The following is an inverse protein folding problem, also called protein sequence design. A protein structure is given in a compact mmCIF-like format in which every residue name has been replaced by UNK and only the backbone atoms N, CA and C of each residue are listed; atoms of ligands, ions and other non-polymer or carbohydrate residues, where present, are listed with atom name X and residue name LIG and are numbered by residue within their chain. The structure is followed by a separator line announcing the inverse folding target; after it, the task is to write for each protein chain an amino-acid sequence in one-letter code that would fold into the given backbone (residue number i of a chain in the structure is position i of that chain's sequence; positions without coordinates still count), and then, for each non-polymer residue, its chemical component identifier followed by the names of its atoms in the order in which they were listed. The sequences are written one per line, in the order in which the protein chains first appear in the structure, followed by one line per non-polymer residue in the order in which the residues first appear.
data_IF_933801977780
#
_entry.id   IF_933801977780
#
_cell.length_a   1.000
_cell.length_b   1.000
_cell.length_c   1.000
_cell.angle_alpha   90.00
_cell.angle_beta   90.00
_cell.angle_gamma   90.00
#
_symmetry.space_group_name_H-M   'P 1'
#
loop_
_entity.id
_entity.type
_entity.pdbx_description
1 polymer ?
#
# COMPACT_ATOMS: atom_id res chain seq x y z
N UNK A 1 25.05 -13.38 7.87
CA UNK A 1 25.54 -11.71 7.34
C UNK A 1 24.22 -11.99 6.12
N UNK A 2 23.11 -11.51 6.51
CA UNK A 2 22.17 -11.31 5.84
C UNK A 2 21.81 -10.24 4.73
N UNK A 3 22.73 -10.11 3.51
CA UNK A 3 22.72 -8.71 2.52
C UNK A 3 21.84 -8.61 1.76
N UNK A 4 20.69 -9.40 1.11
CA UNK A 4 19.82 -9.16 0.47
C UNK A 4 18.37 -9.47 0.57
N UNK A 5 17.85 -8.41 0.63
CA UNK A 5 16.00 -8.97 0.11
C UNK A 5 15.69 -9.64 -1.02
N UNK A 6 14.78 -10.57 -0.71
CA UNK A 6 14.69 -11.04 -2.50
C UNK A 6 13.47 -10.04 -2.59
N UNK A 7 13.47 -8.72 -3.12
CA UNK A 7 12.53 -7.74 -3.56
C UNK A 7 11.64 -8.41 -4.80
N UNK A 8 10.37 -8.42 -5.52
CA UNK A 8 10.07 -8.91 -7.08
C UNK A 8 10.86 -7.85 -7.51
N UNK A 9 12.25 -8.33 -8.45
CA UNK A 9 13.14 -7.96 -9.61
C UNK A 9 13.36 -6.74 -8.77
N UNK A 10 14.46 -6.39 -8.17
CA UNK A 10 15.04 -5.08 -8.02
C UNK A 10 15.69 -4.32 -9.29
N UNK A 11 15.24 -4.50 -10.35
CA UNK A 11 15.35 -3.46 -11.51
C UNK A 11 14.08 -3.35 -12.60
N UNK A 12 13.20 -2.12 -12.29
CA UNK A 12 13.00 -1.19 -13.16
C UNK A 12 11.41 -1.18 -13.45
N UNK A 13 10.99 -2.11 -12.85
CA UNK A 13 8.89 -1.65 -12.83
C UNK A 13 8.38 -0.56 -12.13
N UNK A 14 8.34 0.68 -12.42
CA UNK A 14 7.84 1.65 -11.87
C UNK A 14 6.31 2.18 -12.49
N UNK A 15 5.69 1.39 -12.94
CA UNK A 15 4.49 1.16 -13.08
C UNK A 15 3.58 1.05 -12.55
N UNK A 16 2.36 2.02 -12.81
CA UNK A 16 0.93 1.30 -12.04
C UNK A 16 0.51 -0.48 -12.92
N UNK A 17 0.11 -1.24 -11.93
CA UNK A 17 -0.64 -2.35 -12.80
C UNK A 17 -2.31 -2.30 -12.36
N UNK A 18 -2.57 -2.62 -13.74
CA UNK A 18 -4.46 -2.88 -13.17
C UNK A 18 -4.76 -4.02 -13.73
N UNK A 19 -3.43 -4.95 -14.52
CA UNK A 19 -4.47 -6.33 -15.41
C UNK A 19 -4.19 -7.09 -14.16
N UNK A 20 -4.59 -8.97 -14.06
CA UNK A 20 -5.07 -9.69 -13.35
C UNK A 20 -3.36 -9.94 -13.45
N UNK A 21 -2.88 -11.04 -12.23
CA UNK A 21 -1.68 -11.79 -12.61
C UNK A 21 -1.43 -12.97 -13.63
N UNK A 22 -0.58 -13.05 -14.36
CA UNK A 22 -0.32 -14.09 -15.48
C UNK A 22 0.88 -15.09 -15.30
N UNK A 23 1.39 -15.87 -15.03
CA UNK A 23 2.32 -16.81 -15.05
C UNK A 23 3.41 -15.52 -13.76
N UNK A 24 4.56 -15.52 -14.27
CA UNK A 24 5.36 -14.76 -13.38
C UNK A 24 5.13 -13.18 -13.73
N UNK A 25 4.63 -12.93 -13.95
CA UNK A 25 3.74 -11.40 -14.21
C UNK A 25 2.86 -10.98 -13.03
N UNK A 26 3.29 -9.70 -12.16
CA UNK A 26 2.70 -9.43 -11.25
C UNK A 26 1.71 -8.74 -11.83
N UNK A 27 0.39 -8.37 -11.22
CA UNK A 27 -0.85 -8.05 -11.08
C UNK A 27 -1.18 -8.73 -9.85
N UNK A 28 -2.94 -8.29 -10.03
CA UNK A 28 -3.76 -7.93 -8.94
C UNK A 28 -4.58 -10.16 -9.08
N UNK A 29 -5.27 -9.90 -8.25
CA UNK A 29 -6.26 -11.30 -8.14
C UNK A 29 -7.13 -10.65 -9.26
N UNK A 30 -8.05 -12.09 -9.60
CA UNK A 30 -8.92 -11.85 -10.67
C UNK A 30 -9.92 -10.84 -10.56
N UNK A 31 -10.35 -11.30 -9.32
CA UNK A 31 -11.54 -10.37 -8.86
C UNK A 31 -11.00 -8.88 -9.00
N UNK A 32 -10.52 -8.44 -8.58
CA UNK A 32 -9.81 -6.92 -8.40
C UNK A 32 -8.89 -6.39 -9.77
N UNK A 33 -8.57 -7.03 -10.70
CA UNK A 33 -8.33 -6.71 -12.09
C UNK A 33 -9.23 -5.68 -12.61
N UNK A 34 -8.67 -4.75 -13.66
CA UNK A 34 -9.45 -3.33 -13.93
C UNK A 34 -10.44 -3.12 -12.95
N UNK A 35 -10.34 -3.01 -11.78
CA UNK A 35 -10.63 -2.16 -10.65
C UNK A 35 -10.06 -1.31 -9.64
N UNK A 36 -8.87 -1.55 -9.85
CA UNK A 36 -8.08 -0.79 -9.07
C UNK A 36 -6.46 -0.86 -9.31
N UNK A 37 -5.36 -0.16 -9.10
CA UNK A 37 -3.92 -0.16 -9.79
C UNK A 37 -3.11 -0.61 -8.58
N UNK A 38 -2.19 -1.40 -8.96
CA UNK A 38 -1.28 -2.33 -8.11
C UNK A 38 -0.34 -1.28 -7.99
N UNK A 39 -0.04 -0.32 -6.60
CA UNK A 39 0.94 0.83 -6.81
C UNK A 39 2.71 0.00 -6.85
N UNK A 40 3.35 0.47 -7.54
CA UNK A 40 4.74 0.37 -8.40
C UNK A 40 5.41 0.23 -6.51
N UNK A 41 5.25 0.54 -5.33
CA UNK A 41 5.89 0.90 -4.40
C UNK A 41 5.29 -1.03 -4.28
N UNK A 42 4.74 -1.80 -4.75
CA UNK A 42 4.14 -2.64 -3.79
C UNK A 42 5.21 -4.10 -4.41
N UNK A 43 5.77 -3.60 -5.43
CA UNK A 43 6.65 -4.53 -6.48
C UNK A 43 7.75 -4.91 -5.95
N UNK A 44 8.87 -3.73 -5.14
CA UNK A 44 10.06 -3.46 -4.41
C UNK A 44 9.31 -4.04 -2.95
N UNK A 45 8.54 -4.33 -2.92
CA UNK A 45 8.29 -4.85 -1.26
C UNK A 45 9.00 -5.95 -0.43
N UNK A 46 9.72 -5.69 0.69
CA UNK A 46 10.42 -6.82 0.91
C UNK A 46 10.01 -8.33 1.63
N UNK A 47 9.42 -9.06 0.63
CA UNK A 47 8.80 -10.24 1.50
C UNK A 47 9.69 -11.17 1.88
N UNK A 48 10.92 -11.34 2.17
CA UNK A 48 11.57 -12.38 2.39
C UNK A 48 12.83 -12.28 1.75
N UNK A 49 13.72 -12.73 3.30
CA UNK A 49 15.59 -12.38 3.10
C UNK A 49 16.05 -13.48 3.20
N UNK A 50 16.93 -13.28 2.22
CA UNK A 50 17.95 -14.39 2.12
C UNK A 50 19.21 -14.80 2.99
N UNK A 51 18.61 -15.61 4.20
CA UNK A 51 19.98 -15.99 4.97
C UNK A 51 21.23 -16.85 4.78
N UNK A 52 21.28 -16.86 3.47
CA UNK A 52 23.12 -17.42 3.03
C UNK A 52 22.95 -16.75 1.49
N UNK A 53 24.25 -16.41 1.22
CA UNK A 53 24.76 -16.02 -0.15
C UNK A 53 25.49 -17.37 -0.63
N UNK A 54 26.03 -18.46 0.18
CA UNK A 54 26.86 -19.65 0.34
C UNK A 54 26.45 -20.62 -0.91
N UNK A 55 25.03 -20.79 -1.29
CA UNK A 55 24.62 -22.09 -1.24
C UNK A 55 23.46 -21.32 -2.28
N UNK A 56 22.90 -20.09 -2.85
CA UNK A 56 21.86 -19.72 -3.00
C UNK A 56 20.62 -19.88 -3.20
N UNK A 57 20.45 -20.99 -1.70
CA UNK A 57 19.02 -21.20 -1.04
C UNK A 57 18.56 -20.13 -0.72
N UNK A 58 17.54 -19.64 -0.82
CA UNK A 58 16.69 -18.35 -0.02
C UNK A 58 16.44 -19.73 1.14
N UNK A 59 16.12 -18.88 2.80
CA UNK A 59 15.49 -20.15 3.70
C UNK A 59 14.36 -19.91 3.29
N UNK A 60 13.83 -20.83 2.94
CA UNK A 60 12.51 -21.27 2.77
C UNK A 60 11.83 -21.44 4.17
N UNK A 61 10.51 -20.20 3.96
CA UNK A 61 9.89 -19.88 5.22
C UNK A 61 9.77 -21.50 5.95
N UNK A 62 9.34 -22.63 5.35
CA UNK A 62 8.93 -24.00 5.85
C UNK A 62 10.07 -24.17 6.65
N UNK A 63 10.97 -23.66 7.25
CA UNK A 63 11.40 -24.10 8.95
C UNK A 63 11.57 -23.55 10.05
N UNK A 64 10.79 -22.74 9.84
CA UNK A 64 10.12 -21.73 11.06
C UNK A 64 9.57 -22.68 12.05
N UNK A 65 9.71 -22.95 13.15
CA UNK A 65 9.66 -24.21 14.16
C UNK A 65 8.54 -23.06 15.69
N UNK A 66 8.63 -21.92 15.83
CA UNK A 66 8.24 -21.57 16.80
C UNK A 66 7.66 -20.23 16.30
N UNK A 67 7.30 -19.34 17.26
CA UNK A 67 6.76 -18.34 17.06
C UNK A 67 7.40 -17.00 16.99
N UNK A 68 8.68 -16.89 17.68
CA UNK A 68 9.36 -16.17 18.17
C UNK A 68 10.33 -15.89 16.76
N UNK A 69 10.31 -17.55 16.18
CA UNK A 69 11.60 -17.48 14.85
C UNK A 69 10.34 -16.58 13.59
N UNK A 70 9.26 -16.65 13.93
CA UNK A 70 8.35 -16.34 12.88
C UNK A 70 8.45 -14.54 13.08
N UNK A 71 8.18 -14.18 14.01
CA UNK A 71 8.38 -12.78 14.74
C UNK A 71 9.57 -12.26 14.20
N UNK A 72 10.42 -13.10 14.29
CA UNK A 72 12.05 -12.55 13.98
C UNK A 72 12.43 -12.17 12.40
N UNK A 73 11.85 -13.59 11.58
CA UNK A 73 11.32 -13.29 10.39
C UNK A 73 10.87 -11.77 9.56
N UNK A 74 10.12 -11.41 10.31
CA UNK A 74 8.92 -10.39 9.73
C UNK A 74 9.49 -9.45 9.76
N UNK A 75 10.50 -9.19 11.49
CA UNK A 75 10.87 -7.92 11.58
C UNK A 75 12.36 -7.60 10.87
N UNK A 76 12.92 -8.50 10.64
CA UNK A 76 14.32 -8.48 9.70
C UNK A 76 13.52 -7.72 8.36
N UNK A 77 12.50 -8.40 7.77
CA UNK A 77 11.97 -8.37 6.79
C UNK A 77 11.49 -6.76 6.28
N UNK A 78 10.92 -6.72 7.55
CA UNK A 78 10.48 -4.80 7.59
C UNK A 78 11.12 -3.92 7.81
N UNK A 79 12.45 -4.37 8.55
CA UNK A 79 13.83 -3.38 8.70
C UNK A 79 14.42 -3.38 7.16
N UNK A 80 14.55 -4.44 6.50
CA UNK A 80 15.23 -4.28 4.95
C UNK A 80 14.06 -3.20 4.13
N UNK A 81 12.80 -3.21 4.39
CA UNK A 81 11.93 -2.37 3.63
C UNK A 81 12.14 -1.02 3.88
N UNK A 82 12.64 -1.00 5.17
CA UNK A 82 12.81 0.63 5.90
C UNK A 82 13.85 0.83 4.75
N UNK A 83 14.87 0.09 4.86
CA UNK A 83 16.48 0.59 4.42
C UNK A 83 16.01 0.93 2.50
N UNK A 84 15.17 -0.14 2.26
CA UNK A 84 14.94 0.05 0.40
C UNK A 84 14.35 1.79 0.25
N UNK A 85 13.15 1.51 1.40
CA UNK A 85 12.30 2.50 1.21
C UNK A 85 13.01 3.89 1.33
N UNK A 86 13.84 3.83 2.37
CA UNK A 86 15.08 5.23 2.40
C UNK A 86 15.76 5.49 1.23
N UNK A 87 16.86 4.49 0.90
CA UNK A 87 17.42 4.27 -0.55
C UNK A 87 16.71 5.19 -1.79
N UNK A 88 15.84 4.61 -1.83
CA UNK A 88 15.04 4.63 -2.88
C UNK A 88 14.18 6.36 -3.14
N UNK A 89 14.23 7.08 -1.50
CA UNK A 89 13.48 8.57 -1.84
C UNK A 89 14.46 9.20 -1.36
N UNK A 90 16.13 9.15 -1.14
CA UNK A 90 17.65 9.64 -1.20
C UNK A 90 18.27 9.82 -2.25
N UNK A 91 17.61 8.64 -3.30
CA UNK A 91 18.54 9.36 -4.91
C UNK A 91 17.55 10.00 -5.55
N UNK A 92 16.74 10.56 -5.06
CA UNK A 92 15.70 12.08 -5.38
C UNK A 92 16.08 13.16 -4.76
N UNK A 93 16.69 13.57 -4.30
CA UNK A 93 17.85 14.43 -3.59
C UNK A 93 18.42 15.50 -4.32
N UNK A 94 17.82 16.43 -4.81
CA UNK A 94 18.85 18.06 -5.37
C UNK A 94 19.13 19.30 -4.45
N UNK A 95 19.95 19.77 -4.31
CA UNK A 95 21.06 20.33 -2.72
C UNK A 95 19.95 20.99 -1.91
N UNK A 96 19.08 21.37 -1.93
CA UNK A 96 17.98 22.30 -1.25
C UNK A 96 17.66 21.36 0.06
N UNK A 97 17.49 21.94 1.57
CA UNK A 97 17.53 21.79 2.94
C UNK A 97 16.04 22.11 2.93
N UNK A 98 15.12 22.86 1.55
CA UNK A 98 13.53 22.58 1.99
C UNK A 98 12.20 21.17 1.73
N UNK A 99 13.66 20.28 0.60
CA UNK A 99 13.56 18.88 0.23
C UNK A 99 13.10 18.51 0.86
N UNK A 100 14.18 18.45 2.42
CA UNK A 100 14.26 17.23 3.52
C UNK A 100 13.22 16.88 4.26
N UNK A 101 12.33 17.76 4.54
CA UNK A 101 10.96 17.60 5.26
C UNK A 101 9.84 17.18 4.62
N UNK A 102 10.10 17.76 2.76
CA UNK A 102 8.63 16.83 2.21
C UNK A 102 9.00 15.69 1.70
N UNK A 103 10.43 15.22 1.70
CA UNK A 103 10.81 14.08 1.56
C UNK A 103 10.63 12.69 2.58
N UNK A 104 10.99 13.62 3.84
CA UNK A 104 10.65 12.81 4.82
C UNK A 104 9.46 12.44 5.35
N UNK A 105 7.93 13.18 4.70
CA UNK A 105 6.88 13.12 4.77
C UNK A 105 6.12 12.03 3.88
N UNK A 106 7.26 12.18 2.57
CA UNK A 106 6.77 11.06 1.35
C UNK A 106 7.04 9.75 2.22
N UNK A 107 7.96 9.50 2.60
CA UNK A 107 9.22 8.46 2.71
C UNK A 107 8.28 8.42 3.95
N UNK A 108 7.84 9.01 4.93
CA UNK A 108 6.84 8.53 6.01
C UNK A 108 5.50 7.81 5.20
N UNK A 109 4.80 8.27 4.58
CA UNK A 109 4.11 7.81 3.78
C UNK A 109 4.13 6.08 3.41
N UNK A 110 4.75 6.20 2.53
CA UNK A 110 5.60 5.12 1.94
C UNK A 110 5.66 4.08 2.51
N UNK A 111 6.40 3.94 4.27
CA UNK A 111 6.12 3.08 5.41
C UNK A 111 4.83 2.74 6.20
N UNK A 112 3.90 3.80 6.27
CA UNK A 112 2.99 3.31 6.17
C UNK A 112 2.09 2.91 5.32
N UNK A 113 2.44 2.73 3.91
CA UNK A 113 1.48 1.97 3.23
C UNK A 113 1.94 0.54 3.25
N UNK A 114 3.82 0.69 3.00
CA UNK A 114 4.18 -0.80 3.30
C UNK A 114 4.01 -1.54 4.32
N UNK A 115 4.00 -0.84 5.73
CA UNK A 115 3.58 -1.74 7.15
C UNK A 115 2.38 -2.39 7.44
N UNK A 116 1.12 -1.76 6.28
CA UNK A 116 -0.09 -2.07 6.19
C UNK A 116 0.03 -3.32 5.25
N UNK A 117 0.39 -3.09 3.98
CA UNK A 117 0.50 -4.48 3.12
C UNK A 117 1.33 -5.46 3.35
N UNK A 118 2.03 -5.58 4.62
CA UNK A 118 2.87 -6.66 4.98
C UNK A 118 1.87 -7.17 6.22
N UNK A 119 0.89 -5.88 6.41
CA UNK A 119 -0.52 -6.82 7.60
C UNK A 119 -1.40 -7.19 6.65
N UNK A 120 -1.50 -7.09 5.32
CA UNK A 120 -2.46 -7.76 4.84
C UNK A 120 -2.18 -9.44 4.27
N UNK A 121 -0.51 -9.14 3.83
CA UNK A 121 0.03 -10.05 3.55
C UNK A 121 0.32 -11.27 4.73
N UNK A 122 0.31 -10.75 5.98
CA UNK A 122 0.74 -11.50 7.11
C UNK A 122 -1.12 -12.49 7.89
N UNK A 123 -2.09 -11.34 7.68
CA UNK A 123 -3.37 -11.53 7.74
C UNK A 123 -3.94 -12.64 6.91
N UNK A 124 -3.43 -12.76 5.51
CA UNK A 124 -4.13 -13.28 4.38
C UNK A 124 -5.20 -12.63 3.69
N UNK A 125 -4.81 -11.36 4.33
CA UNK A 125 -6.00 -10.24 3.10
C UNK A 125 -5.97 -9.22 1.64
N UNK A 126 -4.57 -9.92 1.43
CA UNK A 126 -4.01 -9.16 0.47
C UNK A 126 -4.54 -9.35 -1.11
N UNK A 127 -4.79 -8.42 -1.47
CA UNK A 127 -5.19 -8.56 -2.96
C UNK A 127 -4.60 -8.56 -4.15
N UNK A 128 -2.65 -8.10 -3.91
CA UNK A 128 -1.87 -8.60 -4.89
C UNK A 128 -1.45 -10.08 -5.21
N UNK A 129 -0.96 -10.31 -6.02
CA UNK A 129 -1.28 -11.75 -7.20
C UNK A 129 0.20 -11.66 -7.86
N UNK A 130 0.67 -12.31 -7.46
CA UNK A 130 1.84 -12.73 -7.86
C UNK A 130 2.47 -14.79 -7.16
N UNK A 131 3.84 -15.03 -8.15
CA UNK A 131 4.49 -16.72 -7.78
C UNK A 131 4.96 -16.17 -6.30
N UNK A 132 5.56 -14.90 -6.17
CA UNK A 132 6.00 -15.03 -4.37
C UNK A 132 5.64 -14.75 -3.76
N UNK A 133 4.08 -14.18 -3.93
CA UNK A 133 3.05 -13.98 -2.58
C UNK A 133 2.05 -14.79 -3.12
N UNK A 134 1.89 -15.78 -3.86
CA UNK A 134 1.35 -16.92 -3.55
C UNK A 134 2.18 -18.24 -2.38
N UNK A 135 3.49 -18.13 -3.28
CA UNK A 135 4.33 -18.66 -2.37
C UNK A 135 4.35 -18.57 -0.85
N UNK A 136 4.72 -17.16 -0.35
CA UNK A 136 4.59 -16.63 0.92
C UNK A 136 3.47 -17.25 1.80
N UNK A 137 2.11 -16.97 1.27
CA UNK A 137 0.96 -17.09 1.47
C UNK A 137 0.93 -18.69 2.19
N UNK A 138 0.93 -19.65 1.18
CA UNK A 138 1.06 -21.00 1.18
C UNK A 138 2.12 -20.93 2.82
N UNK A 139 3.08 -20.91 2.79
CA UNK A 139 4.07 -20.98 3.37
C UNK A 139 3.84 -20.28 4.90
N UNK A 140 2.91 -19.26 5.20
CA UNK A 140 2.44 -18.87 6.12
C UNK A 140 1.23 -19.92 6.36
N UNK A 141 0.52 -20.32 5.92
CA UNK A 141 -0.81 -21.06 6.12
C UNK A 141 0.02 -22.10 6.67
N UNK A 142 1.11 -23.06 6.48
CA UNK A 142 1.41 -23.66 6.62
C UNK A 142 2.23 -23.75 8.41
N UNK A 143 2.70 -22.80 8.58
CA UNK A 143 3.51 -22.03 9.49
C UNK A 143 2.48 -22.00 10.83
N UNK A 144 1.33 -21.09 10.87
CA UNK A 144 0.43 -20.52 11.11
C UNK A 144 -0.86 -21.98 11.36
N UNK A 145 -0.56 -23.19 11.05
CA UNK A 145 -1.42 -24.05 11.21
C UNK A 145 -0.61 -25.25 11.45
N UNK A 146 1.11 -25.35 11.37
CA UNK A 146 2.00 -25.78 12.14
C UNK A 146 1.99 -25.79 14.12
N UNK A 147 1.78 -24.05 14.00
CA UNK A 147 2.02 -23.09 15.39
C UNK A 147 0.96 -23.02 16.31
N UNK A 148 0.29 -23.17 15.75
CA UNK A 148 -1.33 -22.24 16.50
C UNK A 148 -2.64 -22.83 16.21
N UNK A 149 -2.54 -24.41 15.41
CA UNK A 149 -3.42 -25.13 14.82
C UNK A 149 -4.30 -25.49 16.28
N UNK A 150 -3.61 -25.93 17.32
CA UNK A 150 -4.55 -26.48 18.70
C UNK A 150 -4.60 -25.21 19.40
N UNK A 151 -5.48 -24.02 18.91
CA UNK A 151 -6.09 -22.25 19.52
C UNK A 151 -7.13 -22.26 18.50
N UNK A 152 -7.60 -23.09 17.07
CA UNK A 152 -8.51 -23.19 16.51
C UNK A 152 -9.86 -24.31 16.60
N UNK A 153 -11.14 -23.46 17.20
CA UNK A 153 -11.87 -24.15 17.72
C UNK A 153 -12.07 -25.08 16.32
N UNK A 154 -12.20 -26.60 16.20
CA UNK A 154 -12.54 -27.78 15.80
C UNK A 154 -14.39 -27.95 16.06
N UNK A 155 -15.14 -28.84 14.97
CA UNK A 155 -16.30 -29.04 15.55
C UNK A 155 -16.05 -30.49 16.15
N UNK A 156 -15.55 -30.40 17.59
CA UNK A 156 -15.13 -31.57 18.29
C UNK A 156 -15.40 -31.06 19.44
N UNK A 157 -16.47 -31.92 20.34
CA UNK A 157 -17.22 -31.47 21.58
C UNK A 157 -16.28 -31.85 22.88
N UNK A 158 -14.90 -31.26 22.97
CA UNK A 158 -14.56 -31.08 24.02
C UNK A 158 -14.16 -29.25 23.87
N UNK A 159 -14.63 -29.54 25.43
CA UNK A 159 -14.66 -28.26 26.45
C UNK A 159 -13.29 -27.40 26.75
N UNK A 160 -12.20 -27.71 26.09
CA UNK A 160 -10.77 -27.30 26.08
C UNK A 160 -10.81 -25.92 25.03
N UNK A 161 -10.81 -24.97 25.90
CA UNK A 161 -10.11 -23.32 26.02
C UNK A 161 -9.98 -23.41 24.15
N UNK A 162 -10.34 -23.22 23.13
CA UNK A 162 -10.26 -22.66 22.10
C UNK A 162 -10.46 -21.02 21.97
N UNK A 163 -9.89 -20.28 21.54
CA UNK A 163 -9.85 -19.15 21.42
C UNK A 163 -10.11 -18.37 20.33
N UNK A 164 -9.84 -18.92 19.12
CA UNK A 164 -10.47 -18.51 17.77
C UNK A 164 -11.07 -19.64 16.91
N UNK A 165 -11.84 -18.97 16.47
CA UNK A 165 -12.98 -19.75 15.02
C UNK A 165 -12.35 -19.96 13.71
N UNK A 166 -11.58 -19.22 13.50
CA UNK A 166 -11.05 -19.50 12.39
C UNK A 166 -9.48 -19.29 12.57
N UNK A 167 -8.34 -19.99 11.00
CA UNK A 167 -7.17 -19.67 11.00
C UNK A 167 -7.27 -17.79 10.43
N UNK A 168 -8.22 -17.08 10.10
CA UNK A 168 -8.19 -15.87 9.64
C UNK A 168 -8.14 -14.79 10.97
N UNK A 169 -8.97 -15.09 12.16
CA UNK A 169 -9.23 -14.33 12.81
C UNK A 169 -7.71 -14.63 14.18
N UNK A 170 -7.24 -16.17 13.79
CA UNK A 170 -6.02 -16.15 14.34
C UNK A 170 -4.83 -15.26 14.41
N UNK A 171 -5.05 -15.32 12.35
CA UNK A 171 -3.46 -14.19 11.99
C UNK A 171 -4.28 -13.10 12.36
N UNK A 172 -5.22 -12.55 12.25
CA UNK A 172 -5.67 -10.93 12.69
C UNK A 172 -5.13 -10.65 13.98
N UNK A 173 -5.51 -11.52 15.26
CA UNK A 173 -4.86 -11.55 16.40
C UNK A 173 -3.49 -11.52 16.52
N UNK A 174 -2.87 -12.90 15.68
CA UNK A 174 -1.46 -12.58 15.61
C UNK A 174 -0.52 -11.09 15.63
N UNK A 175 -1.25 -10.69 14.13
CA UNK A 175 -0.55 -9.54 13.63
C UNK A 175 -0.78 -7.93 14.74
N UNK A 176 -2.32 -7.77 15.21
CA UNK A 176 -2.43 -7.00 16.11
C UNK A 176 -1.62 -6.98 17.16
N UNK A 177 -0.84 -8.15 17.75
CA UNK A 177 -0.35 -8.47 18.76
C UNK A 177 1.24 -8.04 18.15
N UNK A 178 1.78 -8.20 17.48
CA UNK A 178 3.41 -8.01 17.19
C UNK A 178 3.32 -6.51 15.89
N UNK A 179 2.85 -6.09 15.97
CA UNK A 179 2.57 -5.06 14.78
C UNK A 179 3.67 -3.69 15.30
N UNK A 180 3.28 -3.71 16.70
CA UNK A 180 4.22 -2.85 17.07
C UNK A 180 5.78 -2.88 16.71
N UNK A 181 6.54 -3.99 17.06
CA UNK A 181 7.79 -4.36 16.79
C UNK A 181 8.22 -4.21 15.11
N UNK A 182 7.25 -4.65 14.49
CA UNK A 182 7.31 -4.63 13.12
C UNK A 182 7.58 -3.40 12.42
N UNK A 183 6.30 -2.37 13.01
CA UNK A 183 6.87 -1.01 12.45
C UNK A 183 7.60 -0.53 13.28
N UNK A 184 8.57 -0.73 14.43
CA UNK A 184 9.63 -0.33 15.62
C UNK A 184 10.85 -0.59 14.25
N UNK A 185 10.74 -2.08 13.80
CA UNK A 185 11.62 -2.05 12.72
C UNK A 185 11.83 -1.73 11.44
N UNK A 186 10.83 -1.06 11.15
CA UNK A 186 11.04 -0.77 9.49
C UNK A 186 10.97 1.21 9.98
N UNK A 187 10.12 1.52 11.15
CA UNK A 187 11.47 2.69 11.41
C UNK A 187 12.77 2.82 11.35
N UNK A 188 13.49 2.05 11.79
CA UNK A 188 14.72 1.78 11.94
C UNK A 188 15.95 1.58 11.07
N UNK A 189 15.23 0.62 10.05
CA UNK A 189 15.65 0.26 8.60
C UNK A 189 15.48 1.98 8.25
N UNK A 190 14.43 2.36 7.92
CA UNK A 190 14.54 3.80 7.08
C UNK A 190 15.18 5.00 7.82
N UNK A 191 15.60 4.77 8.76
CA UNK A 191 16.67 5.34 10.01
C UNK A 191 15.80 6.80 10.32
N UNK A 192 14.54 6.58 11.15
CA UNK A 192 13.48 7.11 11.27
C UNK A 192 13.07 7.00 13.17
N UNK A 193 13.97 6.80 13.66
CA UNK A 193 14.21 6.55 15.11
C UNK A 193 13.88 7.23 16.22
N UNK A 194 14.56 8.95 15.64
CA UNK A 194 13.68 10.08 16.25
C UNK A 194 12.91 11.06 15.46
N UNK A 195 12.33 10.70 14.54
CA UNK A 195 11.64 11.21 13.22
C UNK A 195 10.08 11.02 13.27
N UNK A 196 9.44 11.96 13.74
CA UNK A 196 7.81 11.91 13.76
C UNK A 196 7.40 11.36 12.32
N UNK A 197 6.78 10.32 12.43
CA UNK A 197 6.40 9.75 11.28
C UNK A 197 4.54 10.30 11.18
N UNK A 198 4.86 12.08 11.63
CA UNK A 198 2.86 11.81 11.81
C UNK A 198 3.10 13.03 10.23
N UNK A 199 1.80 12.93 9.55
CA UNK A 199 1.22 13.62 9.06
C UNK A 199 0.23 14.41 9.43
N UNK A 200 0.38 15.72 9.66
CA UNK A 200 -0.70 16.96 10.17
C UNK A 200 -0.89 16.19 11.71
N UNK A 201 -0.43 16.38 12.88
CA UNK A 201 -0.80 16.82 14.05
C UNK A 201 -0.85 15.55 14.78
N UNK A 202 -0.66 14.48 14.36
CA UNK A 202 -0.63 12.73 15.26
C UNK A 202 1.36 13.02 16.25
N UNK A 203 0.75 12.27 17.33
CA UNK A 203 2.38 12.58 18.56
C UNK A 203 2.85 11.48 17.84
N UNK A 204 4.75 11.50 18.49
CA UNK A 204 5.70 11.17 18.18
C UNK A 204 6.11 9.61 18.39
N UNK A 205 4.72 8.68 18.76
CA UNK A 205 5.17 7.21 19.41
C UNK A 205 3.30 6.42 18.55
N UNK A 206 2.60 7.26 17.93
CA UNK A 206 1.85 7.09 17.02
C UNK A 206 1.87 5.33 16.44
N UNK A 207 1.53 4.68 16.09
CA UNK A 207 1.41 3.05 15.57
C UNK A 207 0.67 3.64 14.21
N UNK A 208 0.79 3.33 13.31
CA UNK A 208 -0.09 3.91 12.07
C UNK A 208 -1.08 2.87 11.96
N UNK A 209 -2.54 3.39 12.37
CA UNK A 209 -3.39 2.99 12.28
C UNK A 209 -4.07 2.64 10.54
N UNK A 210 -3.44 2.72 9.12
CA UNK A 210 -3.08 2.45 8.23
C UNK A 210 -3.74 0.87 7.58
N UNK A 211 -3.24 0.20 8.52
CA UNK A 211 -3.90 -1.34 8.48
C UNK A 211 -4.65 -1.92 8.90
N UNK A 212 -5.82 -1.31 9.36
CA UNK A 212 -7.01 -1.33 9.81
C UNK A 212 -7.78 -1.01 8.29
N UNK A 213 -7.47 0.13 7.44
CA UNK A 213 -7.86 0.23 6.59
C UNK A 213 -7.97 -1.01 5.17
N UNK A 214 -9.00 -1.45 4.25
CA UNK A 214 -9.16 -2.12 3.35
C UNK A 214 -7.87 -1.91 2.29
N UNK A 215 -7.17 -3.07 1.79
CA UNK A 215 -5.88 -2.56 0.54
C UNK A 215 -6.58 -1.82 -0.70
N UNK A 216 -7.63 -2.39 -0.92
CA UNK A 216 -8.04 -1.54 -2.24
C UNK A 216 -8.52 -0.17 -1.91
N UNK A 217 -8.91 0.10 -0.88
CA UNK A 217 -8.89 1.85 -0.19
C UNK A 217 -7.73 2.56 -0.21
N UNK A 218 -6.70 1.82 -0.03
CA UNK A 218 -4.70 2.31 0.59
C UNK A 218 -4.48 2.22 -1.25
N UNK A 219 -4.70 1.52 -2.01
CA UNK A 219 -4.27 1.39 -3.14
C UNK A 219 -4.81 2.86 -4.02
N UNK A 220 -5.97 2.92 -3.46
CA UNK A 220 -6.92 4.19 -4.36
C UNK A 220 -5.84 5.41 -3.63
N UNK A 221 -6.18 5.64 -2.53
CA UNK A 221 -5.97 6.78 -2.01
C UNK A 221 -3.84 6.45 -2.53
N UNK A 222 -3.29 5.84 -2.73
CA UNK A 222 -1.99 5.77 -3.28
C UNK A 222 -1.51 6.52 -4.46
N UNK A 223 -3.32 5.92 -5.63
CA UNK A 223 -3.46 6.52 -6.33
C UNK A 223 -3.45 7.68 -7.06
N UNK A 224 -4.37 8.05 -6.33
CA UNK A 224 -5.02 9.91 -6.34
C UNK A 224 -4.18 10.44 -5.65
N UNK A 225 -2.95 10.15 -4.95
CA UNK A 225 -1.79 11.10 -4.44
C UNK A 225 -0.48 11.15 -5.47
N UNK A 226 -0.87 9.83 -6.40
CA UNK A 226 0.06 10.01 -7.75
C UNK A 226 -0.67 11.05 -8.36
N UNK A 227 -2.25 11.37 -8.94
CA UNK A 227 -2.71 11.83 -10.15
C UNK A 227 -2.71 13.05 -9.64
N UNK A 228 -2.81 13.63 -8.33
CA UNK A 228 -2.74 14.93 -7.60
C UNK A 228 -1.47 15.56 -7.47
N UNK A 229 -0.13 14.64 -7.62
CA UNK A 229 0.93 15.47 -7.83
C UNK A 229 1.40 15.83 -9.48
N UNK A 230 0.81 14.55 -10.15
CA UNK A 230 1.18 14.78 -11.48
C UNK A 230 0.50 16.36 -12.37
N UNK A 231 -1.34 16.14 -11.51
CA UNK A 231 -1.80 17.03 -11.77
C UNK A 231 -1.41 18.72 -11.72
N UNK A 232 -0.42 18.47 -10.14
CA UNK A 232 -0.01 20.09 -9.63
C UNK A 232 0.67 20.32 -10.50
N UNK A 233 1.70 19.38 -10.88
CA UNK A 233 3.13 19.65 -11.67
C UNK A 233 2.75 20.33 -13.37
N UNK A 234 1.43 19.76 -13.48
CA UNK A 234 1.11 20.65 -15.28
C UNK A 234 0.35 21.79 -14.53
N UNK A 235 -0.71 22.12 -13.64
CA UNK A 235 -1.13 23.15 -13.75
C UNK A 235 -0.54 23.99 -12.60
N UNK A 236 1.20 23.86 -12.59
CA UNK A 236 2.04 24.97 -12.11
C UNK A 236 2.09 25.60 -13.68
N UNK A 237 2.53 24.68 -14.58
CA UNK A 237 3.24 25.11 -15.63
C UNK A 237 2.19 25.78 -16.58
N UNK A 238 0.86 25.46 -16.35
CA UNK A 238 -0.41 26.15 -16.92
C UNK A 238 -0.05 27.77 -16.32
N UNK A 239 -0.01 27.86 -14.86
CA UNK A 239 -0.03 28.93 -14.30
C UNK A 239 1.18 29.94 -14.86
N UNK A 240 1.98 30.05 -14.60
CA UNK A 240 3.26 30.18 -15.51
C UNK A 240 3.25 30.64 -16.29
N UNK A 241 2.84 30.22 -16.96
CA UNK A 241 2.88 30.32 -19.01
C UNK A 241 1.84 31.52 -18.99
N UNK A 242 0.39 30.76 -17.98
CA UNK A 242 -0.48 31.73 -18.75
C UNK A 242 -0.81 32.93 -17.85
N UNK A 243 -0.30 33.10 -17.03
CA UNK A 243 -0.43 34.14 -15.62
C UNK A 243 0.23 35.69 -16.47
N UNK A 244 1.06 35.04 -17.30
CA UNK A 244 1.98 36.80 -18.62
C UNK A 244 0.90 36.98 -19.17
N UNK A 245 -0.50 36.25 -19.79
CA UNK A 245 -1.69 36.76 -20.34
C UNK A 245 -2.20 37.69 -19.52
N UNK A 246 -2.34 37.47 -17.87
CA UNK A 246 -3.28 38.49 -17.75
C UNK A 246 -2.59 39.27 -17.31
N UNK A 247 -1.16 39.91 -17.43
CA UNK A 247 -0.32 41.08 -16.97
C UNK A 247 -0.56 41.99 -18.18
N UNK A 248 -0.64 41.33 -19.70
CA UNK A 248 -0.52 42.10 -20.65
C UNK A 248 -1.34 43.00 -20.36
N UNK A 249 -2.92 42.94 -19.76
CA UNK A 249 -3.68 44.71 -20.09
C UNK A 249 -3.56 44.51 -21.44
N UNK A 250 -4.29 44.38 -22.57
CA UNK A 250 -4.73 44.04 -23.64
C UNK A 250 -3.59 44.65 -24.60
N UNK A 251 -2.50 45.15 -24.24
CA UNK A 251 -1.75 45.52 -24.99
C UNK A 251 -1.01 44.54 -26.26
N UNK A 252 -1.15 44.76 -27.45
CA UNK A 252 -0.43 43.88 -28.60
C UNK A 252 0.74 44.47 -29.08
N UNK A 253 1.80 43.92 -27.66
CA UNK A 253 2.67 44.01 -27.93
C UNK A 253 3.36 42.20 -28.27
N UNK A 254 4.26 42.37 -29.70
CA UNK A 254 4.55 40.79 -30.14
C UNK A 254 5.01 39.95 -28.87
N UNK A 255 5.49 40.75 -28.07
CA UNK A 255 6.03 39.32 -27.23
C UNK A 255 5.18 38.68 -26.00
N UNK A 256 4.07 40.01 -26.35
CA UNK A 256 2.81 39.44 -25.91
C UNK A 256 2.08 38.16 -26.11
N UNK A 257 1.63 38.53 -27.27
CA UNK A 257 1.34 37.72 -28.65
C UNK A 257 2.02 36.44 -28.39
N UNK A 258 3.11 36.02 -28.75
CA UNK A 258 4.01 35.09 -28.79
C UNK A 258 3.59 34.40 -27.07
N UNK A 259 3.96 34.73 -26.21
CA UNK A 259 3.74 34.18 -24.78
C UNK A 259 2.08 32.92 -24.39
N UNK A 260 1.24 34.03 -24.90
CA UNK A 260 -0.06 33.95 -25.05
C UNK A 260 -0.76 33.43 -25.79
N UNK A 261 -0.51 33.45 -27.18
CA UNK A 261 -1.10 32.46 -28.02
C UNK A 261 -0.63 31.24 -28.25
N UNK A 262 0.73 31.43 -27.99
CA UNK A 262 1.51 29.96 -28.30
C UNK A 262 1.88 29.02 -26.72
N UNK A 263 2.54 29.92 -26.14
CA UNK A 263 2.97 28.79 -24.98
C UNK A 263 1.77 28.50 -23.95
N UNK A 264 1.11 29.72 -23.36
CA UNK A 264 -0.12 29.04 -22.61
C UNK A 264 -0.82 28.70 -23.19
N UNK A 265 -1.36 28.53 -24.93
CA UNK A 265 -2.29 27.28 -25.42
C UNK A 265 -1.89 26.16 -25.56
N UNK A 266 -0.63 26.26 -25.61
CA UNK A 266 0.50 24.57 -26.20
C UNK A 266 0.32 24.12 -24.67
N UNK A 267 0.85 24.77 -23.34
CA UNK A 267 0.14 24.45 -21.68
C UNK A 267 -0.82 24.14 -21.23
N UNK A 268 -2.01 24.75 -21.98
CA UNK A 268 -3.30 23.75 -21.79
C UNK A 268 -4.21 22.96 -22.28
N UNK A 269 -3.27 22.34 -23.72
CA UNK A 269 -3.16 21.59 -24.36
C UNK A 269 -2.73 19.90 -23.97
N UNK A 270 -1.57 20.85 -23.17
CA UNK A 270 -0.74 19.46 -22.83
C UNK A 270 -1.47 18.92 -21.49
N UNK A 271 -2.00 20.07 -20.64
CA UNK A 271 -2.85 19.85 -19.47
C UNK A 271 -4.38 18.72 -20.06
N UNK A 272 -5.03 19.19 -21.17
CA UNK A 272 -5.92 18.68 -21.64
C UNK A 272 -5.57 17.33 -22.36
N UNK A 273 -4.55 17.29 -22.74
CA UNK A 273 -4.06 15.78 -23.15
C UNK A 273 -3.42 15.09 -22.27
N UNK A 274 -3.02 15.54 -20.97
CA UNK A 274 -2.86 14.87 -19.62
C UNK A 274 -4.11 14.54 -19.07
N UNK A 275 -5.18 14.48 -18.56
CA UNK A 275 -6.36 14.33 -18.62
C UNK A 275 -7.09 13.70 -19.28
N UNK A 276 -7.41 13.93 -20.44
CA UNK A 276 -8.39 13.19 -21.20
C UNK A 276 -7.61 11.85 -22.00
N UNK A 277 -6.20 11.96 -22.21
CA UNK A 277 -5.73 11.46 -23.68
C UNK A 277 -4.42 10.55 -22.44
N UNK A 278 -4.31 10.90 -21.32
CA UNK A 278 -2.85 9.74 -20.44
C UNK A 278 -3.33 8.76 -20.69
N UNK A 279 -2.22 7.58 -21.00
CA UNK A 279 -2.88 6.20 -21.37
C UNK A 279 -1.16 5.59 -20.78
N UNK A 280 -0.54 6.17 -19.98
CA UNK A 280 1.33 5.50 -19.94
C UNK A 280 0.14 4.46 -18.73
N UNK A 281 1.52 3.40 -18.52
CA UNK A 281 1.75 2.86 -16.96
C UNK A 281 2.61 3.62 -16.12
N UNK A 282 3.79 4.43 -16.80
CA UNK A 282 4.18 5.14 -15.82
C UNK A 282 2.85 6.12 -14.83
N UNK A 283 2.44 6.76 -15.31
CA UNK A 283 1.55 7.84 -15.09
C UNK A 283 0.29 7.64 -14.62
N UNK A 284 0.46 6.16 -15.00
CA UNK A 284 -0.73 5.57 -13.78
C UNK A 284 -2.07 4.69 -14.19
N UNK A 285 -2.11 5.41 -15.58
CA UNK A 285 -3.80 4.46 -16.32
C UNK A 285 -2.99 3.23 -16.87
N UNK A 286 -2.36 3.06 -17.92
CA UNK A 286 -1.81 1.75 -18.15
C UNK A 286 -2.64 1.61 -19.19
N UNK A 287 -2.79 1.94 -20.69
CA UNK A 287 -3.53 1.89 -21.64
C UNK A 287 -5.31 2.68 -21.63
N UNK A 288 -5.32 3.27 -20.48
CA UNK A 288 -6.52 4.08 -20.69
C UNK A 288 -6.66 5.48 -19.85
N UNK A 289 -7.72 6.34 -20.31
CA UNK A 289 -7.85 7.73 -19.45
C UNK A 289 -8.23 7.52 -18.59
N UNK A 290 -7.72 8.80 -17.89
CA UNK A 290 -7.66 8.81 -15.96
C UNK A 290 -9.27 8.55 -15.57
N UNK A 291 -10.40 9.06 -16.81
CA UNK A 291 -11.72 9.20 -17.05
C UNK A 291 -12.28 7.22 -16.92
N UNK A 292 -11.87 6.74 -17.62
CA UNK A 292 -12.41 5.61 -17.55
C UNK A 292 -11.72 4.60 -16.67
N UNK A 293 -10.25 4.81 -16.03
CA UNK A 293 -10.07 4.15 -14.79
C UNK A 293 -11.10 4.50 -13.90
N UNK A 294 -11.32 5.72 -13.75
CA UNK A 294 -11.90 6.41 -12.42
C UNK A 294 -13.41 5.63 -12.05
N UNK A 295 -14.41 5.39 -13.64
CA UNK A 295 -15.39 4.53 -13.35
C UNK A 295 -15.48 3.38 -13.14
N UNK A 296 -14.55 2.58 -13.32
CA UNK A 296 -14.54 1.58 -12.73
C UNK A 296 -13.89 1.08 -11.42
N UNK A 297 -12.82 2.37 -11.21
CA UNK A 297 -13.22 2.48 -9.30
C UNK A 297 -14.81 2.49 -8.71
N UNK A 298 -15.12 3.57 -9.19
CA UNK A 298 -16.77 3.78 -8.84
C UNK A 298 -17.92 2.66 -9.36
N UNK A 299 -17.72 2.07 -10.22
CA UNK A 299 -18.48 0.77 -10.10
C UNK A 299 -18.40 -0.09 -9.23
N UNK A 300 -16.52 -0.44 -8.76
CA UNK A 300 -16.29 -1.25 -7.71
C UNK A 300 -16.72 -0.90 -6.56
N UNK A 301 -16.49 0.64 -5.96
CA UNK A 301 -16.78 0.86 -4.80
C UNK A 301 -18.31 0.94 -4.73
N UNK A 302 -18.96 1.42 -5.37
CA UNK A 302 -20.65 1.37 -5.21
C UNK A 302 -20.90 -0.39 -4.93
N UNK A 303 -21.02 -1.18 -6.11
CA UNK A 303 -20.51 -2.32 -5.65
C UNK A 303 -20.83 -3.01 -4.23
N UNK A 304 -19.31 -2.50 -3.42
CA UNK A 304 -19.18 -2.57 -2.12
C UNK A 304 -19.86 -2.45 -0.93
N UNK A 305 -20.44 -0.92 -1.19
CA UNK A 305 -21.25 -0.20 -0.85
C UNK A 305 -22.53 -0.81 -0.74
N UNK A 306 -23.05 -1.28 -1.98
CA UNK A 306 -24.41 -2.29 -1.87
C UNK A 306 -24.37 -3.65 -1.25
N UNK A 307 -23.17 -4.18 -1.24
CA UNK A 307 -23.12 -5.18 -0.96
C UNK A 307 -23.20 -5.25 1.37
N UNK A 308 -22.21 -4.22 1.56
CA UNK A 308 -22.12 -4.21 2.63
C UNK A 308 -24.04 -3.87 3.64
N UNK A 309 -24.79 -2.86 2.69
CA UNK A 309 -25.77 -2.43 2.97
C UNK A 309 -26.80 -3.69 3.01
N UNK A 310 -26.69 -4.56 2.00
CA UNK A 310 -27.70 -5.77 1.92
C UNK A 310 -27.23 -6.52 2.92
N UNK A 311 -26.19 -6.89 3.54
CA UNK A 311 -25.66 -7.98 4.35
C UNK A 311 -25.69 -6.99 5.73
N UNK A 312 -25.83 -6.13 6.02
CA UNK A 312 -26.33 -5.15 7.30
C UNK A 312 -27.86 -5.06 7.29
N UNK A 313 -28.35 -5.50 6.16
CA UNK A 313 -30.22 -5.53 6.07
C UNK A 313 -30.39 -7.07 6.84
N UNK A 314 -29.54 -8.40 5.85
CA UNK A 314 -29.75 -9.62 6.24
C UNK A 314 -29.22 -9.63 7.34
N UNK A 315 -28.24 -9.25 8.53
CA UNK A 315 -27.49 -9.63 9.62
C UNK A 315 -28.33 -8.79 10.46
N UNK A 316 -30.13 -8.88 11.02
CA UNK A 316 -30.48 -8.21 11.92
C UNK A 316 -31.03 -9.33 12.63
N UNK A 317 -30.04 -10.04 13.03
CA UNK A 317 -29.24 -10.91 14.18
C UNK A 317 -28.62 -10.07 14.88
N UNK A 318 -29.48 -10.13 16.89
CA UNK A 318 -28.96 -9.34 17.27
C UNK A 318 -27.38 -9.05 18.15
N UNK A 319 -26.57 -8.14 18.09
CA UNK A 319 -25.82 -8.16 18.70
C UNK A 319 -26.11 -8.42 20.13
N UNK A 320 -25.74 -9.29 20.55
CA UNK A 320 -25.73 -9.67 22.20
C UNK A 320 -25.11 -8.91 22.79
N UNK A 321 -25.91 -7.80 23.84
CA UNK A 321 -24.91 -7.56 25.14
C UNK A 321 -23.91 -8.23 25.54
N UNK A 322 -22.81 -8.00 25.33
CA UNK A 322 -21.55 -8.62 26.33
C UNK A 322 -21.87 -7.47 27.43
N UNK A 323 -22.52 -8.43 28.37
CA UNK A 323 -22.53 -7.83 29.56
C UNK A 323 -20.91 -8.26 30.48
N UNK A 324 -20.04 -7.16 29.80
CA UNK A 324 -19.15 -6.84 30.79
C UNK A 324 -18.30 -5.64 30.70
N UNK A 325 -18.31 -4.73 32.14
CA UNK A 325 -17.69 -3.43 31.65
C UNK A 325 -16.75 -3.01 31.32
N UNK A 326 -16.23 -1.66 30.68
CA UNK A 326 -15.35 -0.64 30.57
C UNK A 326 -14.91 -1.03 28.94
N UNK A 327 -15.38 0.00 28.13
CA UNK A 327 -15.11 -0.05 27.06
C UNK A 327 -14.46 -0.62 26.02
N UNK A 328 -15.75 -1.04 25.28
CA UNK A 328 -15.63 -2.09 24.24
C UNK A 328 -16.15 -1.22 22.80
N UNK A 329 -15.08 -1.32 22.34
CA UNK A 329 -15.45 -0.89 20.23
C UNK A 329 -16.21 -2.23 20.07
N UNK A 330 -17.30 -1.57 19.68
CA UNK A 330 -18.00 -2.91 18.50
C UNK A 330 -17.08 -3.54 17.20
N UNK A 331 -16.77 -4.77 17.61
CA UNK A 331 -15.92 -4.85 16.20
C UNK A 331 -17.28 -5.80 15.87
N UNK A 332 -17.76 -5.42 14.04
CA UNK A 332 -18.78 -6.33 13.17
C UNK A 332 -17.39 -7.07 12.29
N UNK A 333 -16.90 -8.28 13.15
CA UNK A 333 -16.66 -9.09 12.45
C UNK A 333 -17.38 -9.99 11.21
N UNK A 334 -17.27 -9.93 10.18
CA UNK A 334 -17.91 -10.58 8.96
C UNK A 334 -17.38 -12.05 8.85
N UNK A 335 -18.08 -13.05 8.79
CA UNK A 335 -18.21 -14.08 8.36
C UNK A 335 -18.05 -14.31 7.23
#
# INVERSE_FOLDING_TARGET
KCEKCKSGTSTVNKYWIWRKSSGNKEGLQKEYANTIALPPRTHSLCLVVCLDEKEGKTQELKNISTNSELLKERIIAAFHEGENLKTSHEKKKGDDGKKNADNNSKLCKALKYSFADYGDLIKGTSIWDNEYTKDLELNLQKIFGKLFRKYIKKNIASDENTSYSSLDELRESWWNTNKKYIWLAMKHGAGMNGTTCSCSGDSSDDMPTTDFIPQYLRFLQEWVEHFCKQRQENVNAVIENCNSCKECGGTCNSDCEKKCKTECKNKCEAYKNFIEKFCTADGGTSGYSWSKRWDQIYKRYSKYIEDAKRNRKAGTKSCGTSSTTSTAESKCVQS
#
